data_IF_993666531433
#
_entry.id   IF_993666531433
#
_cell.length_a   1.000
_cell.length_b   1.000
_cell.length_c   1.000
_cell.angle_alpha   90.00
_cell.angle_beta   90.00
_cell.angle_gamma   90.00
#
_symmetry.space_group_name_H-M   'P 1'
#
loop_
_entity.id
_entity.type
_entity.pdbx_description
1 polymer ?
#
# COMPACT_ATOMS: atom_id res chain seq x y z
N UNK A 1 20.91 15.71 -6.39
CA UNK A 1 21.06 14.27 -7.37
C UNK A 1 20.22 13.64 -7.53
N UNK A 2 20.04 12.76 -8.88
CA UNK A 2 19.15 11.97 -8.62
C UNK A 2 19.22 10.41 -8.34
N UNK A 3 18.43 9.89 -8.34
CA UNK A 3 18.58 8.67 -6.93
C UNK A 3 17.73 7.23 -7.75
N UNK A 4 18.61 6.48 -7.99
CA UNK A 4 17.92 5.35 -8.31
C UNK A 4 16.91 4.64 -7.89
N UNK A 5 15.76 4.18 -8.15
CA UNK A 5 14.76 3.06 -7.89
C UNK A 5 14.47 2.41 -9.19
N UNK A 6 14.53 1.05 -8.31
CA UNK A 6 13.95 -0.11 -8.64
C UNK A 6 12.87 -0.11 -8.38
N UNK A 7 11.49 -0.72 -9.73
CA UNK A 7 10.15 -0.86 -9.71
C UNK A 7 9.98 -2.16 -10.12
N UNK A 8 8.87 -2.96 -9.89
CA UNK A 8 8.31 -4.24 -9.89
C UNK A 8 6.65 -3.77 -10.28
N UNK A 9 6.54 -3.96 -10.83
CA UNK A 9 4.55 -3.76 -11.59
C UNK A 9 3.84 -5.24 -11.55
N UNK A 10 3.15 -4.95 -10.35
CA UNK A 10 2.24 -6.41 -10.35
C UNK A 10 0.78 -6.07 -11.16
N UNK A 11 0.72 -6.25 -11.88
CA UNK A 11 -0.78 -5.86 -13.10
C UNK A 11 -1.98 -6.52 -12.85
N UNK A 12 -1.60 -7.64 -11.58
CA UNK A 12 -3.09 -8.35 -11.10
C UNK A 12 -3.25 -7.42 -9.67
N UNK A 13 -2.61 -6.88 -9.08
CA UNK A 13 -2.62 -5.81 -8.04
C UNK A 13 -2.74 -4.01 -8.71
N UNK A 14 -2.44 -4.30 -9.53
CA UNK A 14 -2.96 -2.49 -9.68
C UNK A 14 -2.02 -1.63 -9.54
N UNK A 15 -0.53 -2.41 -8.88
CA UNK A 15 0.59 -1.79 -7.66
C UNK A 15 1.52 -2.05 -8.45
N UNK A 16 2.46 -1.07 -7.92
CA UNK A 16 4.02 -0.98 -8.01
C UNK A 16 5.10 -1.20 -7.02
N UNK A 17 5.32 -2.14 -7.12
CA UNK A 17 6.67 -2.27 -5.93
C UNK A 17 8.06 -1.55 -6.21
N UNK A 18 8.37 -0.16 -5.17
CA UNK A 18 9.69 0.57 -5.52
C UNK A 18 10.51 -0.24 -4.27
N UNK A 19 11.37 -0.15 -5.13
CA UNK A 19 12.64 -0.40 -3.75
C UNK A 19 13.77 0.20 -4.13
N UNK A 20 14.28 1.09 -3.04
CA UNK A 20 15.23 2.27 -3.02
C UNK A 20 16.16 1.31 -2.01
N UNK A 21 17.36 1.67 -2.09
CA UNK A 21 18.68 1.54 -1.52
C UNK A 21 19.04 -0.28 -1.60
N UNK A 22 20.06 -0.38 -1.45
CA UNK A 22 20.77 -1.86 -1.12
C UNK A 22 21.23 -2.74 -0.01
N UNK A 23 21.03 -3.89 -0.05
CA UNK A 23 21.91 -4.79 0.89
C UNK A 23 20.69 -4.48 2.53
N UNK A 24 21.24 -4.12 3.35
CA UNK A 24 20.30 -4.07 4.82
C UNK A 24 19.52 -2.22 4.16
N UNK A 25 19.98 -1.66 4.00
CA UNK A 25 19.35 -0.11 3.76
C UNK A 25 18.18 -0.39 2.74
N UNK A 26 18.08 -1.59 2.21
CA UNK A 26 16.68 -1.60 0.99
C UNK A 26 15.45 -1.66 1.55
N UNK A 27 14.45 -0.22 0.87
CA UNK A 27 13.54 -0.22 1.53
C UNK A 27 12.50 -0.26 0.64
N UNK A 28 11.47 -0.71 0.63
CA UNK A 28 10.00 -1.04 -0.03
C UNK A 28 9.34 -0.37 0.08
N UNK A 29 8.40 0.46 -1.00
CA UNK A 29 7.31 0.87 -0.86
C UNK A 29 6.08 0.69 -2.23
N UNK A 30 5.05 0.11 -1.69
CA UNK A 30 3.84 0.10 -2.41
C UNK A 30 2.95 1.29 -3.25
N UNK A 31 2.89 1.37 -4.15
CA UNK A 31 2.18 2.51 -4.35
C UNK A 31 1.33 1.99 -5.70
N UNK A 32 -0.31 2.67 -6.22
CA UNK A 32 -0.81 2.14 -7.28
C UNK A 32 0.36 2.30 -8.68
N UNK A 33 -0.04 1.97 -9.50
CA UNK A 33 0.47 2.42 -11.26
C UNK A 33 0.14 3.53 -11.84
N UNK A 34 -1.09 4.03 -11.42
CA UNK A 34 -1.80 5.42 -11.97
C UNK A 34 -0.81 6.22 -11.07
N UNK A 35 -0.41 6.17 -9.27
CA UNK A 35 0.31 7.38 -8.84
C UNK A 35 1.60 6.84 -9.06
N UNK A 36 2.27 6.03 -9.74
CA UNK A 36 3.68 5.79 -10.20
C UNK A 36 4.07 6.50 -11.09
N UNK A 37 3.03 6.30 -12.21
CA UNK A 37 3.43 6.72 -13.38
C UNK A 37 2.70 8.17 -13.92
N UNK A 38 2.14 9.13 -13.05
CA UNK A 38 2.08 10.18 -12.60
C UNK A 38 3.13 11.48 -12.48
N UNK A 39 3.99 10.55 -11.43
CA UNK A 39 4.94 10.99 -10.45
C UNK A 39 6.21 10.88 -11.45
N UNK A 40 6.40 9.67 -11.94
CA UNK A 40 7.78 9.07 -12.82
C UNK A 40 7.36 8.36 -13.97
N UNK A 41 7.30 9.56 -14.93
CA UNK A 41 6.52 9.99 -16.06
C UNK A 41 7.68 8.99 -17.16
N UNK A 42 9.24 9.63 -16.77
CA UNK A 42 10.13 8.71 -17.35
C UNK A 42 9.76 7.14 -17.02
N UNK A 43 9.36 6.21 -16.68
CA UNK A 43 9.30 4.91 -16.11
C UNK A 43 8.32 4.24 -17.51
N UNK A 44 8.96 3.55 -18.00
CA UNK A 44 8.15 2.61 -18.96
C UNK A 44 7.36 1.81 -18.53
N UNK A 45 6.14 2.37 -19.10
CA UNK A 45 5.02 1.43 -18.39
C UNK A 45 4.61 0.35 -18.79
N UNK A 46 5.20 0.17 -20.11
CA UNK A 46 4.93 -1.33 -20.70
C UNK A 46 5.94 -2.21 -19.42
N UNK A 47 6.89 -2.02 -19.22
CA UNK A 47 7.59 -3.14 -18.44
C UNK A 47 7.27 -3.53 -17.06
N UNK A 48 7.62 -4.65 -17.09
CA UNK A 48 7.23 -5.64 -15.39
C UNK A 48 7.93 -5.09 -14.10
N UNK A 49 9.15 -4.97 -14.57
CA UNK A 49 10.04 -4.03 -13.24
C UNK A 49 11.59 -3.87 -14.32
N UNK A 50 11.81 -2.48 -13.81
CA UNK A 50 13.24 -1.83 -14.52
C UNK A 50 13.61 -1.27 -13.52
N UNK A 51 14.91 0.04 -13.51
CA UNK A 51 15.11 0.76 -12.68
C UNK A 51 15.25 2.36 -13.57
N UNK A 52 14.88 2.96 -12.72
CA UNK A 52 14.46 4.57 -13.09
C UNK A 52 15.18 5.47 -12.10
N UNK A 53 15.84 6.46 -12.46
CA UNK A 53 16.41 7.79 -12.16
C UNK A 53 15.14 8.40 -11.82
N UNK A 54 15.27 9.22 -10.12
CA UNK A 54 13.87 9.72 -9.34
C UNK A 54 15.19 11.04 -9.30
N UNK A 55 13.98 12.10 -9.10
CA UNK A 55 14.57 13.35 -8.41
C UNK A 55 14.20 13.17 -6.87
N UNK A 56 14.72 13.80 -5.74
CA UNK A 56 14.23 13.97 -4.47
C UNK A 56 12.98 14.58 -4.34
N UNK A 57 12.28 15.05 -4.98
CA UNK A 57 10.97 15.89 -5.30
C UNK A 57 10.13 14.39 -5.54
N UNK A 58 9.91 13.84 -6.74
CA UNK A 58 9.32 12.85 -7.04
C UNK A 58 9.36 11.80 -5.60
N UNK A 59 10.49 11.63 -5.32
CA UNK A 59 10.35 10.58 -3.87
C UNK A 59 9.46 11.18 -2.92
N UNK A 60 9.93 12.40 -2.29
CA UNK A 60 9.28 12.65 -1.60
C UNK A 60 7.78 12.57 -1.85
N UNK A 61 6.83 12.99 -3.33
CA UNK A 61 5.72 12.92 -3.59
C UNK A 61 5.28 11.65 -3.55
N UNK A 62 5.89 10.61 -4.03
CA UNK A 62 5.62 9.03 -3.60
C UNK A 62 5.94 8.94 -2.64
N UNK A 63 5.93 9.48 -1.27
CA UNK A 63 6.18 9.27 0.55
C UNK A 63 6.98 9.02 0.83
N UNK A 64 8.77 9.35 0.42
CA UNK A 64 9.66 8.99 1.04
C UNK A 64 10.33 10.30 1.55
N UNK A 65 10.05 9.98 2.88
CA UNK A 65 11.07 10.81 3.65
C UNK A 65 12.12 10.94 3.46
N UNK A 66 13.27 11.91 2.83
CA UNK A 66 14.42 12.48 2.67
C UNK A 66 15.37 13.05 4.03
N UNK A 67 15.96 11.97 4.20
CA UNK A 67 17.13 12.70 5.25
C UNK A 67 17.48 13.77 4.93
N UNK A 68 17.79 15.15 6.18
CA UNK A 68 18.03 16.57 5.96
C UNK A 68 19.31 16.77 4.87
N UNK A 69 20.36 16.22 5.69
CA UNK A 69 21.62 15.89 5.30
C UNK A 69 22.48 15.30 3.87
N UNK A 70 21.15 14.74 3.38
CA UNK A 70 21.77 13.35 2.14
C UNK A 70 23.02 12.86 2.62
N UNK A 71 22.70 12.65 3.75
CA UNK A 71 24.98 11.73 3.88
C UNK A 71 24.51 10.58 4.45
N UNK A 72 22.98 10.12 4.37
CA UNK A 72 22.81 8.40 4.16
C UNK A 72 22.18 8.26 3.51
N UNK A 73 21.66 6.99 2.66
CA UNK A 73 20.87 6.35 1.55
C UNK A 73 19.71 6.38 2.79
N UNK A 74 19.04 6.74 3.45
CA UNK A 74 18.43 6.41 4.42
C UNK A 74 17.14 6.97 4.43
N UNK A 75 16.09 6.32 3.42
CA UNK A 75 14.68 7.14 3.16
C UNK A 75 14.02 7.01 3.97
N UNK A 76 13.24 7.27 5.17
CA UNK A 76 12.34 6.31 6.38
C UNK A 76 11.30 6.61 5.18
N UNK A 77 10.71 5.28 4.72
CA UNK A 77 9.70 5.44 4.12
C UNK A 77 8.46 5.79 5.09
N UNK A 78 8.04 7.27 5.06
CA UNK A 78 6.74 7.64 6.00
C UNK A 78 5.39 7.46 4.81
N UNK A 79 5.07 5.95 4.32
CA UNK A 79 3.78 5.56 3.21
C UNK A 79 3.02 7.21 3.85
N UNK A 80 3.00 7.59 2.28
CA UNK A 80 2.08 8.90 1.69
C UNK A 80 0.82 8.59 2.41
N UNK A 81 -0.09 9.46 3.15
CA UNK A 81 -1.61 8.93 3.52
C UNK A 81 -2.37 8.71 2.35
N UNK A 82 -1.79 8.24 1.37
CA UNK A 82 -2.80 8.08 -0.13
C UNK A 82 -2.62 7.67 -0.77
N UNK A 83 -2.00 6.04 -0.36
CA UNK A 83 -1.77 4.77 -1.25
C UNK A 83 -3.32 4.19 -0.62
N UNK A 84 -4.00 3.91 -2.22
CA UNK A 84 -5.37 2.99 -1.85
C UNK A 84 -5.21 1.58 -1.43
N UNK A 85 -5.52 1.26 -0.56
CA UNK A 85 -5.46 0.15 0.01
C UNK A 85 -6.45 -0.82 -1.09
N UNK A 86 -5.77 -2.04 -1.39
CA UNK A 86 -6.42 -2.87 -2.52
C UNK A 86 -7.64 -4.10 -1.69
N UNK A 87 -8.60 -4.26 -1.60
CA UNK A 87 -9.15 -4.87 -1.21
C UNK A 87 -10.04 -6.12 -2.14
N UNK A 88 -10.11 -6.80 -1.75
CA UNK A 88 -10.28 -8.33 -2.44
C UNK A 88 -11.85 -8.83 -1.41
N UNK A 89 -12.81 -8.87 -1.92
CA UNK A 89 -13.97 -8.92 -1.80
C UNK A 89 -14.84 -10.35 -2.25
N UNK A 90 -15.53 -11.15 -1.56
CA UNK A 90 -16.20 -12.56 -2.10
C UNK A 90 -17.45 -12.05 -0.97
N UNK A 91 -18.71 -13.12 -1.61
CA UNK A 91 -19.91 -13.00 -0.78
C UNK A 91 -19.83 -14.55 -0.97
N UNK A 92 -19.70 -14.68 0.40
CA UNK A 92 -19.70 -16.42 1.39
C UNK A 92 -21.25 -16.58 1.19
N UNK A 93 -21.07 -17.89 0.10
CA UNK A 93 -22.97 -18.56 -0.07
C UNK A 93 -23.79 -19.29 0.93
N UNK A 94 -22.72 -19.38 2.41
CA UNK A 94 -23.48 -20.40 3.13
C UNK A 94 -23.40 -19.51 4.73
N UNK A 95 -22.63 -18.11 4.39
CA UNK A 95 -23.23 -17.24 5.62
C UNK A 95 -24.19 -15.90 5.15
N UNK A 96 -24.17 -15.77 3.84
CA UNK A 96 -24.75 -14.49 3.28
C UNK A 96 -23.95 -12.92 3.44
N UNK A 97 -23.15 -12.96 4.20
CA UNK A 97 -22.21 -12.09 4.69
C UNK A 97 -21.10 -12.08 3.56
N UNK A 98 -20.38 -10.77 3.16
CA UNK A 98 -18.98 -10.56 2.37
C UNK A 98 -17.51 -11.17 3.44
N UNK A 99 -16.79 -11.06 2.40
CA UNK A 99 -15.28 -11.10 3.34
C UNK A 99 -14.49 -10.88 2.67
N UNK A 100 -14.21 -9.99 2.89
CA UNK A 100 -12.84 -8.51 2.74
C UNK A 100 -11.12 -9.11 3.08
N UNK A 101 -10.80 -9.02 2.17
CA UNK A 101 -9.26 -9.36 2.45
C UNK A 101 -8.43 -8.14 1.70
N UNK A 102 -7.79 -7.59 3.31
CA UNK A 102 -6.49 -6.29 2.76
C UNK A 102 -5.82 -6.93 1.92
N UNK A 103 -5.35 -6.64 0.67
CA UNK A 103 -4.04 -6.97 -0.05
C UNK A 103 -2.87 -6.12 0.44
N UNK A 104 -1.47 -7.48 0.61
CA UNK A 104 -0.71 -7.59 1.26
C UNK A 104 -0.27 -7.35 2.73
N UNK A 105 -1.45 -8.13 3.15
CA UNK A 105 -1.72 -8.41 4.46
C UNK A 105 -2.51 -9.65 4.84
N UNK A 106 -2.29 -10.22 6.23
CA UNK A 106 -2.95 -11.41 6.69
C UNK A 106 -4.38 -10.93 6.86
N UNK A 107 -4.74 -9.66 7.10
CA UNK A 107 -5.87 -8.99 7.65
C UNK A 107 -7.33 -9.84 6.86
N UNK A 108 -8.44 -10.25 7.18
CA UNK A 108 -9.50 -10.35 6.53
C UNK A 108 -10.55 -10.50 7.71
N UNK A 109 -11.71 -9.62 6.94
CA UNK A 109 -13.04 -9.17 7.31
C UNK A 109 -14.22 -9.85 6.95
N UNK A 110 -15.26 -10.17 7.79
CA UNK A 110 -16.54 -10.48 7.74
C UNK A 110 -17.36 -9.48 7.41
N UNK A 111 -18.08 -8.95 6.76
CA UNK A 111 -19.26 -8.21 7.09
C UNK A 111 -20.63 -8.18 6.46
N UNK A 112 -21.41 -7.86 6.83
CA UNK A 112 -23.27 -7.74 6.45
C UNK A 112 -22.76 -6.92 4.79
N UNK A 113 -24.14 -7.48 4.03
CA UNK A 113 -24.23 -6.85 2.63
C UNK A 113 -24.83 -5.32 2.51
N UNK A 114 -25.00 -5.34 3.67
CA UNK A 114 -25.98 -3.96 3.79
C UNK A 114 -25.23 -2.81 3.95
N UNK A 115 -24.11 -3.69 5.05
CA UNK A 115 -23.21 -2.15 5.55
C UNK A 115 -21.64 -2.21 4.05
N UNK A 116 -21.36 -3.23 3.79
CA UNK A 116 -20.42 -3.25 2.67
C UNK A 116 -20.97 -2.76 1.42
N UNK A 117 -22.52 -2.39 0.94
CA UNK A 117 -22.72 -1.57 0.04
C UNK A 117 -22.71 -0.10 0.16
N UNK A 118 -23.77 -0.08 1.80
CA UNK A 118 -23.37 1.28 1.71
C UNK A 118 -22.30 1.64 2.34
N UNK A 119 -21.00 1.32 2.52
CA UNK A 119 -19.43 2.00 2.77
C UNK A 119 -18.68 2.16 0.78
N UNK A 120 -18.70 1.46 0.48
CA UNK A 120 -17.95 0.79 -0.43
C UNK A 120 -18.63 1.22 -1.65
N UNK A 121 -20.15 1.41 -2.20
CA UNK A 121 -21.20 1.37 -3.11
C UNK A 121 -21.16 1.02 -4.39
N UNK A 122 -20.53 -0.68 -4.23
CA UNK A 122 -20.48 -1.05 -4.77
C UNK A 122 -21.51 -2.17 -5.36
N UNK A 123 -21.95 -2.42 -6.51
CA UNK A 123 -23.29 -2.72 -6.58
C UNK A 123 -24.00 -4.27 -6.14
N UNK A 124 -25.13 -4.14 -6.16
CA UNK A 124 -25.32 -5.36 -5.06
C UNK A 124 -25.23 -6.57 -5.86
N UNK A 125 -25.81 -6.69 -7.49
CA UNK A 125 -25.26 -7.49 -8.11
C UNK A 125 -23.71 -8.21 -8.34
N UNK A 126 -22.41 -7.56 -7.58
CA UNK A 126 -20.96 -8.14 -7.36
C UNK A 126 -21.01 -9.10 -6.15
N UNK A 127 -21.08 -10.07 -6.33
CA UNK A 127 -20.76 -10.82 -5.53
C UNK A 127 -19.38 -11.28 -5.17
N UNK A 128 -18.45 -10.69 -6.22
CA UNK A 128 -16.70 -10.97 -5.92
C UNK A 128 -16.35 -9.92 -6.39
N UNK A 129 -14.94 -9.25 -6.15
CA UNK A 129 -14.10 -8.13 -7.05
C UNK A 129 -13.18 -7.93 -6.27
N UNK A 130 -12.41 -6.93 -6.85
CA UNK A 130 -11.37 -5.99 -5.97
C UNK A 130 -11.65 -4.43 -5.49
N UNK A 131 -11.41 -3.97 -5.21
CA UNK A 131 -11.92 -2.57 -4.62
C UNK A 131 -10.42 -1.96 -4.47
N UNK A 132 -10.25 -0.47 -4.77
CA UNK A 132 -8.51 0.65 -3.87
C UNK A 132 -9.63 1.45 -3.71
N UNK A 133 -9.87 1.78 -2.12
CA UNK A 133 -10.41 2.15 -1.15
C UNK A 133 -9.34 3.02 -0.23
N UNK A 134 -9.83 4.62 0.16
CA UNK A 134 -9.34 5.27 1.19
C UNK A 134 -9.02 4.41 2.27
N UNK A 135 -7.81 5.08 2.91
CA UNK A 135 -7.28 4.45 4.10
C UNK A 135 -8.49 5.03 5.19
N UNK A 136 -9.39 5.80 4.99
CA UNK A 136 -11.00 6.27 5.98
C UNK A 136 -11.46 5.12 5.75
N UNK A 137 -11.96 4.90 4.77
CA UNK A 137 -13.19 3.92 4.18
C UNK A 137 -12.51 2.48 4.57
N UNK A 138 -10.86 2.27 4.52
CA UNK A 138 -10.29 1.30 5.44
C UNK A 138 -10.48 1.28 6.84
N UNK A 139 -10.57 2.38 7.63
CA UNK A 139 -10.87 1.96 8.70
C UNK A 139 -12.42 2.04 9.09
N UNK A 140 -13.23 2.86 8.34
CA UNK A 140 -14.81 2.65 8.21
C UNK A 140 -15.31 1.19 8.42
N UNK A 141 -14.37 0.38 7.88
CA UNK A 141 -14.54 -1.24 7.32
C UNK A 141 -14.19 -2.23 8.43
N UNK A 142 -13.69 -1.72 9.20
CA UNK A 142 -13.24 -2.18 10.28
C UNK A 142 -11.70 -2.73 10.30
N UNK A 143 -10.94 -2.34 9.06
CA UNK A 143 -9.51 -2.86 8.86
C UNK A 143 -8.47 -1.86 9.88
N UNK A 144 -7.54 -2.60 10.21
CA UNK A 144 -6.50 -1.75 11.10
C UNK A 144 -5.27 -1.38 10.08
N UNK A 145 -5.89 -0.21 9.77
CA UNK A 145 -4.91 1.20 9.07
C UNK A 145 -4.03 1.70 10.21
N UNK A 146 -2.66 1.59 10.07
CA UNK A 146 -1.55 2.28 10.57
C UNK A 146 -1.86 4.06 10.37
N UNK A 147 -2.68 4.94 11.06
CA UNK A 147 -2.45 6.36 10.41
C UNK A 147 -0.73 6.59 10.62
N UNK A 148 -0.46 7.41 9.83
CA UNK A 148 1.38 7.38 9.68
C UNK A 148 1.35 7.83 11.22
N UNK A 149 2.36 7.22 11.52
CA UNK A 149 3.20 7.58 12.87
C UNK A 149 4.46 6.13 13.29
N UNK A 150 5.46 6.56 13.76
CA UNK A 150 6.04 5.91 14.35
C UNK A 150 5.88 4.52 15.46
N UNK A 151 6.08 3.83 15.85
CA UNK A 151 7.55 2.87 16.13
C UNK A 151 7.47 1.54 15.63
N UNK A 152 8.10 0.82 15.03
CA UNK A 152 8.70 -0.54 15.47
C UNK A 152 10.26 -0.63 15.44
N UNK A 153 10.17 0.15 17.15
CA UNK A 153 11.62 -0.70 17.72
C UNK A 153 11.34 -2.11 17.66
N UNK A 154 11.98 -3.28 17.01
CA UNK A 154 11.35 -4.34 17.77
C UNK A 154 12.36 -4.13 19.24
N UNK A 155 11.58 -4.11 20.03
CA UNK A 155 11.63 -4.27 21.71
C UNK A 155 11.30 -5.95 21.87
N UNK A 156 11.76 -6.72 21.70
CA UNK A 156 11.82 -8.45 21.94
C UNK A 156 11.98 -8.23 23.48
N UNK A 157 10.80 -7.87 24.28
CA UNK A 157 10.72 -7.68 24.96
C UNK A 157 8.77 -8.71 25.55
N UNK A 158 8.69 -9.85 25.88
CA UNK A 158 7.86 -10.56 26.36
C UNK A 158 6.93 -10.22 27.20
N UNK A 159 5.66 -9.45 26.81
CA UNK A 159 4.82 -9.23 27.95
C UNK A 159 4.87 -11.06 28.89
N UNK A 160 5.24 -10.96 29.89
CA UNK A 160 4.57 -12.34 30.71
C UNK A 160 3.14 -11.58 31.43
N UNK A 161 2.52 -12.32 31.53
CA UNK A 161 1.17 -12.78 32.20
C UNK A 161 1.08 -12.97 33.24
N UNK A 162 1.34 -12.38 34.24
CA UNK A 162 1.06 -13.04 35.45
C UNK A 162 -0.32 -12.67 36.30
#
# INVERSE_FOLDING_TARGET
MPITLGFIRNRRESNVIITVGSGRTRQELRVTSELFFTIIPQANPFLYGDVVEATPAQLVELGFELDAEMKREVFRVVRPLVTPAQVRYVLDPSTGNYILRYVGTRQELVIQPRAFWKITGVSRRSPLGSLTLSMDVMSELGFIVKKGGAQIERSNQFINYA
#
